data_IF_178560820178
#
_entry.id   IF_178560820178
#
_cell.length_a   1.000
_cell.length_b   1.000
_cell.length_c   1.000
_cell.angle_alpha   90.00
_cell.angle_beta   90.00
_cell.angle_gamma   90.00
#
_symmetry.space_group_name_H-M   'P 1'
#
loop_
_entity.id
_entity.type
_entity.pdbx_description
1 polymer ?
#
# COMPACT_ATOMS: atom_id res chain seq x y z
N UNK A 1 -3.94 -15.15 -9.09
CA UNK A 1 -3.14 -14.35 -9.84
C UNK A 1 -2.50 -12.58 -9.10
N UNK A 2 -1.45 -12.49 -8.59
CA UNK A 2 -1.31 -11.47 -7.85
C UNK A 2 -1.52 -9.99 -8.39
N UNK A 3 -2.20 -9.15 -7.97
CA UNK A 3 -2.63 -7.73 -8.74
C UNK A 3 -1.52 -7.01 -9.15
N UNK A 4 -0.13 -7.58 -10.02
CA UNK A 4 0.45 -6.50 -10.54
C UNK A 4 -0.20 -5.80 -11.97
N UNK A 5 -0.88 -4.70 -11.53
CA UNK A 5 -1.81 -4.14 -12.12
C UNK A 5 -2.25 -3.40 -11.90
N UNK A 6 -3.67 -3.42 -10.63
CA UNK A 6 -4.48 -2.39 -10.45
C UNK A 6 -3.64 -1.10 -9.78
N UNK A 7 -4.23 0.00 -10.59
CA UNK A 7 -3.65 0.97 -9.87
C UNK A 7 -3.96 1.61 -8.49
N UNK A 8 -3.14 2.17 -7.59
CA UNK A 8 -3.10 2.10 -5.86
C UNK A 8 -4.30 2.67 -5.37
N UNK A 9 -4.44 3.72 -6.62
CA UNK A 9 -6.26 4.78 -5.89
C UNK A 9 -7.12 3.87 -5.97
N UNK A 10 -7.22 2.59 -7.10
CA UNK A 10 -8.21 1.70 -7.73
C UNK A 10 -8.54 0.98 -6.35
N UNK A 11 -7.79 0.42 -5.40
CA UNK A 11 -7.46 -0.42 -4.43
C UNK A 11 -7.64 0.48 -3.45
N UNK A 12 -7.32 1.89 -2.84
CA UNK A 12 -7.77 2.41 -1.96
C UNK A 12 -9.21 2.85 -2.10
N UNK A 13 -9.85 3.15 -3.75
CA UNK A 13 -11.10 2.87 -3.17
C UNK A 13 -12.29 1.60 -2.97
N UNK A 14 -12.08 0.90 -3.50
CA UNK A 14 -11.77 -0.57 -2.71
C UNK A 14 -12.15 -1.10 -1.38
N UNK A 15 -10.93 -0.32 -0.87
CA UNK A 15 -10.70 -0.42 0.66
C UNK A 15 -11.78 0.39 1.15
N UNK A 16 -11.76 1.84 0.85
CA UNK A 16 -13.17 2.83 1.11
C UNK A 16 -14.20 2.05 0.82
N UNK A 17 -14.72 1.34 0.00
CA UNK A 17 -16.05 0.81 -0.41
C UNK A 17 -15.95 -0.38 1.09
N UNK A 18 -15.06 -1.50 0.84
CA UNK A 18 -15.04 -2.74 2.08
C UNK A 18 -15.87 -2.05 3.28
N UNK A 19 -14.96 -1.05 4.02
CA UNK A 19 -15.02 -0.47 5.08
C UNK A 19 -16.80 0.39 5.51
N UNK A 20 -17.36 0.94 3.74
CA UNK A 20 -18.67 1.36 3.97
C UNK A 20 -19.91 -0.17 3.77
N UNK A 21 -19.06 -1.11 3.24
CA UNK A 21 -20.14 -2.33 3.50
C UNK A 21 -19.71 -3.33 4.60
N UNK A 22 -19.22 -3.05 5.26
CA UNK A 22 -18.44 -4.33 6.30
C UNK A 22 -19.19 -3.47 7.89
N UNK A 23 -20.17 -3.99 8.53
CA UNK A 23 -20.57 -3.76 9.81
C UNK A 23 -20.18 -4.51 10.93
N UNK A 24 -19.88 -3.95 11.81
CA UNK A 24 -19.28 -4.40 13.31
C UNK A 24 -20.13 -3.66 14.28
N UNK A 25 -20.58 -4.52 15.25
CA UNK A 25 -21.50 -4.23 16.09
C UNK A 25 -22.80 -3.28 15.73
N UNK A 26 -23.19 -3.44 14.86
CA UNK A 26 -24.26 -2.97 14.12
C UNK A 26 -24.02 -1.58 13.16
N UNK A 27 -22.75 -1.12 13.26
CA UNK A 27 -22.76 0.08 12.53
C UNK A 27 -21.77 -0.33 11.36
N UNK A 28 -21.36 0.72 10.30
CA UNK A 28 -20.56 0.75 9.40
C UNK A 28 -18.89 0.98 10.02
N UNK A 29 -18.08 0.01 9.37
CA UNK A 29 -16.49 0.29 9.82
C UNK A 29 -16.28 1.49 9.31
N UNK A 30 -16.90 2.13 8.58
CA UNK A 30 -16.58 3.43 7.83
C UNK A 30 -17.21 4.90 8.96
N UNK A 31 -17.86 4.38 10.10
CA UNK A 31 -19.20 5.35 11.01
C UNK A 31 -18.10 5.13 11.76
N UNK A 32 -16.94 4.49 12.20
CA UNK A 32 -15.83 4.38 13.49
C UNK A 32 -14.56 5.79 12.89
N UNK A 33 -14.95 6.48 13.37
CA UNK A 33 -13.69 7.58 13.64
C UNK A 33 -12.13 7.28 13.44
N UNK A 34 -11.95 6.20 14.16
CA UNK A 34 -10.85 5.33 14.19
C UNK A 34 -10.20 4.79 13.13
N UNK A 35 -11.29 3.67 12.44
CA UNK A 35 -11.24 3.07 11.04
C UNK A 35 -11.06 4.24 10.23
N UNK A 36 -11.78 5.36 9.86
CA UNK A 36 -11.66 6.45 9.47
C UNK A 36 -10.58 6.86 8.86
N UNK A 37 -9.84 7.26 10.14
CA UNK A 37 -8.47 8.08 10.35
C UNK A 37 -7.31 6.86 9.98
N UNK A 38 -7.47 5.88 9.94
CA UNK A 38 -6.40 4.37 9.63
C UNK A 38 -6.74 4.75 7.86
N UNK A 39 -8.15 4.85 7.38
CA UNK A 39 -7.61 4.88 6.21
C UNK A 39 -7.15 6.11 5.23
N UNK A 40 -7.91 7.13 6.07
CA UNK A 40 -7.44 8.74 6.13
C UNK A 40 -5.51 8.71 5.05
N UNK A 41 -5.79 8.15 6.41
CA UNK A 41 -3.44 7.86 6.17
C UNK A 41 -3.41 6.90 5.68
N UNK A 42 -3.41 6.48 5.02
CA UNK A 42 -3.05 5.27 3.51
C UNK A 42 -3.44 6.05 1.99
N UNK A 43 -4.75 6.60 2.30
CA UNK A 43 -4.98 8.17 0.77
C UNK A 43 -4.22 8.79 0.64
N UNK A 44 -3.79 9.36 1.98
CA UNK A 44 -3.15 10.59 1.69
C UNK A 44 -1.71 9.90 0.89
N UNK A 45 -1.12 9.00 1.59
CA UNK A 45 0.19 8.24 0.97
C UNK A 45 -0.10 7.86 0.43
N UNK A 46 -1.53 7.30 -0.97
CA UNK A 46 -1.63 6.61 -2.06
C UNK A 46 -1.57 7.95 -2.87
N UNK A 47 -1.82 8.98 -2.91
CA UNK A 47 -2.40 10.44 -3.68
C UNK A 47 -0.94 11.22 -3.67
N UNK A 48 -0.35 10.72 -2.71
CA UNK A 48 1.07 11.52 -2.48
C UNK A 48 1.71 10.61 -3.81
N UNK A 49 1.99 9.56 -3.02
CA UNK A 49 2.41 8.43 -4.24
C UNK A 49 2.44 8.75 -5.94
N UNK A 50 1.57 8.91 -6.22
CA UNK A 50 0.41 8.86 -7.35
C UNK A 50 1.16 10.47 -8.19
N UNK A 51 1.16 12.12 -7.11
CA UNK A 51 1.79 13.49 -7.77
C UNK A 51 3.06 13.17 -7.72
N UNK A 52 4.29 12.47 -6.99
CA UNK A 52 5.75 11.76 -7.12
C UNK A 52 5.55 11.38 -8.15
N UNK A 53 4.84 10.08 -8.90
CA UNK A 53 4.92 9.51 -10.20
C UNK A 53 4.83 10.77 -11.13
N UNK A 54 3.96 11.42 -11.20
CA UNK A 54 3.87 12.62 -11.70
C UNK A 54 5.22 13.92 -11.93
N UNK A 55 5.48 14.02 -11.38
CA UNK A 55 6.66 14.83 -10.27
C UNK A 55 7.71 14.33 -11.34
N UNK A 56 7.84 12.99 -10.98
CA UNK A 56 9.25 12.12 -11.74
C UNK A 56 9.72 12.65 -12.91
N UNK A 57 8.43 12.78 -13.91
CA UNK A 57 8.36 12.48 -15.20
C UNK A 57 9.27 14.51 -15.37
N UNK A 58 9.48 15.23 -14.41
CA UNK A 58 9.50 16.99 -14.74
C UNK A 58 10.75 16.86 -14.10
N UNK A 59 11.79 17.12 -15.16
CA UNK A 59 13.36 16.27 -14.45
C UNK A 59 13.50 18.01 -13.56
N UNK A 60 13.35 19.19 -13.70
CA UNK A 60 13.01 20.62 -12.66
C UNK A 60 12.03 20.12 -11.36
N UNK A 61 11.29 19.21 -11.64
CA UNK A 61 10.50 18.95 -10.04
C UNK A 61 11.25 17.58 -9.38
N UNK A 62 12.14 17.18 -9.87
CA UNK A 62 12.91 16.01 -9.03
C UNK A 62 13.83 16.47 -8.09
N UNK A 63 14.04 18.27 -8.11
CA UNK A 63 15.16 18.19 -6.75
C UNK A 63 16.80 17.88 -6.60
N UNK A 64 16.81 16.83 -7.91
CA UNK A 64 18.19 16.48 -8.04
C UNK A 64 18.39 14.69 -7.48
N UNK A 65 19.65 14.28 -7.21
CA UNK A 65 20.07 12.99 -6.65
C UNK A 65 18.95 12.06 -7.25
N UNK A 66 18.55 11.90 -7.97
CA UNK A 66 16.65 11.27 -8.67
C UNK A 66 16.22 10.92 -7.69
N UNK A 67 15.65 11.81 -6.24
CA UNK A 67 15.21 11.20 -5.01
C UNK A 67 13.85 11.20 -5.35
N UNK A 68 13.03 11.60 -6.58
CA UNK A 68 11.72 10.82 -6.18
C UNK A 68 11.66 9.83 -7.74
N UNK A 69 12.43 9.59 -8.68
CA UNK A 69 12.45 8.21 -9.43
C UNK A 69 13.36 6.95 -7.98
N UNK A 70 14.26 7.43 -7.05
CA UNK A 70 14.26 6.26 -6.17
C UNK A 70 13.66 5.53 -4.80
N UNK A 71 12.97 6.65 -4.73
CA UNK A 71 11.75 6.05 -3.83
C UNK A 71 10.88 5.74 -4.04
N UNK A 72 10.21 5.54 -5.48
CA UNK A 72 8.87 5.35 -5.97
C UNK A 72 8.82 3.60 -5.69
N UNK A 73 9.68 2.90 -5.30
CA UNK A 73 9.56 1.41 -5.35
C UNK A 73 9.05 1.20 -3.69
N UNK A 74 9.90 1.76 -2.97
CA UNK A 74 9.94 1.73 -1.84
C UNK A 74 8.55 2.35 -1.03
N UNK A 75 8.17 2.97 -1.54
CA UNK A 75 7.03 3.94 -1.02
C UNK A 75 5.49 2.84 -2.01
N UNK A 76 5.88 2.62 -3.45
CA UNK A 76 4.59 1.44 -3.47
C UNK A 76 4.54 0.06 -2.86
N UNK A 77 5.71 -0.79 -2.61
CA UNK A 77 5.73 -1.58 -2.02
C UNK A 77 4.94 -1.45 -0.58
N UNK A 78 5.45 -0.46 0.34
CA UNK A 78 4.62 -0.49 1.58
C UNK A 78 3.49 0.21 1.55
N UNK A 79 3.12 1.19 0.47
CA UNK A 79 1.38 1.42 0.44
C UNK A 79 0.48 0.42 -0.07
N UNK A 80 1.28 -0.57 -0.71
CA UNK A 80 0.38 -1.76 -1.40
C UNK A 80 0.15 -2.45 -0.18
N UNK A 81 1.66 -2.89 0.85
CA UNK A 81 1.21 -3.48 1.54
C UNK A 81 -0.06 -2.78 3.19
N UNK A 82 0.15 -1.37 3.09
CA UNK A 82 -0.57 -1.11 4.39
C UNK A 82 -2.31 -1.03 3.33
N UNK A 83 -2.64 -0.94 2.23
CA UNK A 83 -3.80 -1.09 1.89
C UNK A 83 -4.59 -2.32 1.89
N UNK A 84 -3.80 -3.85 1.80
CA UNK A 84 -4.08 -5.02 2.20
C UNK A 84 -3.94 -5.07 3.74
N UNK A 85 -3.23 -4.33 4.64
CA UNK A 85 -3.36 -4.86 6.26
C UNK A 85 -4.54 -3.81 6.62
N UNK A 86 -5.08 -2.85 5.76
CA UNK A 86 -6.32 -1.87 6.28
C UNK A 86 -7.09 -2.88 5.63
N UNK A 87 -7.22 -3.40 4.81
CA UNK A 87 -8.48 -4.37 4.19
C UNK A 87 -8.71 -5.47 4.76
N UNK A 88 -7.74 -6.32 5.62
CA UNK A 88 -7.75 -7.49 6.50
C UNK A 88 -8.03 -7.04 8.03
N UNK A 89 -7.36 -6.12 8.47
CA UNK A 89 -7.88 -4.51 9.52
C UNK A 89 -9.90 -4.92 9.52
N UNK A 90 -10.34 -4.14 8.24
CA UNK A 90 -11.78 -4.11 8.57
C UNK A 90 -12.49 -5.38 7.98
N UNK A 91 -12.15 -6.58 7.32
CA UNK A 91 -12.32 -7.63 7.41
C UNK A 91 -12.95 -8.48 8.75
N UNK A 92 -11.33 -8.46 9.99
CA UNK A 92 -11.88 -8.54 10.66
C UNK A 92 -11.43 -10.14 10.71
N UNK A 93 -12.34 -10.94 11.84
CA UNK A 93 -12.61 -12.89 11.87
C UNK A 93 -12.69 -13.08 10.01
N UNK A 94 -13.20 -12.33 9.12
CA UNK A 94 -13.62 -12.72 8.07
C UNK A 94 -12.02 -12.84 7.18
N UNK A 95 -11.10 -12.33 7.44
CA UNK A 95 -10.19 -12.25 7.17
C UNK A 95 -8.93 -13.57 7.15
N UNK A 96 -9.53 -14.51 7.97
CA UNK A 96 -8.86 -15.73 7.96
C UNK A 96 -9.50 -16.70 7.06
N UNK A 97 -10.76 -16.57 6.10
CA UNK A 97 -11.17 -17.53 4.94
C UNK A 97 -10.18 -16.72 3.76
N UNK A 98 -9.85 -17.56 3.16
CA UNK A 98 -8.70 -17.58 2.19
C UNK A 98 -9.56 -18.35 1.30
N UNK A 99 -8.62 -17.97 -0.72
CA UNK A 99 -8.80 -18.47 -2.08
C UNK A 99 -9.54 -19.83 -1.19
N UNK A 100 -10.59 -20.08 -2.11
CA UNK A 100 -11.27 -21.46 -2.35
C UNK A 100 -12.73 -21.68 -1.10
N UNK A 101 -12.40 -21.02 0.03
CA UNK A 101 -13.50 -20.94 0.71
C UNK A 101 -14.73 -20.05 0.08
N UNK A 102 -16.25 -20.59 0.48
CA UNK A 102 -17.20 -20.52 -0.49
C UNK A 102 -17.59 -19.06 0.52
N UNK A 103 -17.49 -18.82 1.98
CA UNK A 103 -18.00 -17.92 2.57
C UNK A 103 -16.96 -16.54 2.45
N UNK A 104 -15.98 -16.57 1.95
CA UNK A 104 -14.45 -15.84 2.03
C UNK A 104 -15.08 -14.64 0.96
N UNK A 105 -15.32 -13.10 1.86
CA UNK A 105 -15.13 -11.85 1.05
C UNK A 105 -14.36 -11.68 -0.13
N UNK A 106 -15.10 -11.20 -1.09
CA UNK A 106 -13.59 -11.36 -2.42
C UNK A 106 -13.33 -12.74 -2.84
N UNK A 107 -13.49 -13.79 -2.69
CA UNK A 107 -13.30 -15.01 -3.00
C UNK A 107 -11.85 -15.18 -2.41
N UNK A 108 -11.23 -14.16 -1.48
CA UNK A 108 -10.23 -14.44 -0.79
C UNK A 108 -8.87 -13.21 -1.01
N UNK A 109 -9.52 -12.75 -1.84
CA UNK A 109 -8.58 -11.01 -2.68
C UNK A 109 -7.69 -10.73 -1.93
N UNK A 110 -8.34 -10.57 -0.25
CA UNK A 110 -7.51 -9.02 0.13
C UNK A 110 -6.49 -10.19 1.23
N UNK A 111 -6.60 -11.58 1.92
CA UNK A 111 -5.69 -12.04 2.35
C UNK A 111 -4.31 -12.82 1.39
N UNK A 112 -4.95 -13.14 -0.12
CA UNK A 112 -3.97 -13.81 -1.10
C UNK A 112 -3.19 -12.49 -1.32
N UNK A 113 -3.93 -11.23 -1.78
CA UNK A 113 -3.24 -9.68 -1.88
C UNK A 113 -2.21 -9.23 -1.02
N UNK A 114 -2.68 -9.46 0.55
CA UNK A 114 -1.61 -8.97 1.52
C UNK A 114 -0.69 -10.37 1.47
N UNK A 115 -0.83 -11.05 1.37
CA UNK A 115 0.86 -12.52 1.30
C UNK A 115 1.64 -11.82 0.14
N UNK A 116 0.99 -11.65 -0.87
CA UNK A 116 1.54 -11.47 -2.66
C UNK A 116 1.99 -9.80 -2.03
N UNK A 117 1.94 -9.19 -1.27
CA UNK A 117 2.79 -7.78 -1.09
C UNK A 117 4.34 -8.23 -0.62
N UNK A 118 4.37 -8.86 -0.09
CA UNK A 118 5.90 -9.19 0.50
C UNK A 118 7.09 -9.72 -0.65
N UNK A 119 6.26 -10.46 -1.68
CA UNK A 119 7.21 -10.42 -2.80
C UNK A 119 7.58 -8.91 -3.31
N UNK A 120 6.87 -7.79 -3.62
CA UNK A 120 7.66 -6.39 -3.85
C UNK A 120 8.07 -5.93 -3.02
N UNK A 121 8.74 -6.04 -1.44
CA UNK A 121 9.45 -5.83 -0.52
C UNK A 121 10.90 -6.61 -0.43
N UNK A 122 10.68 -7.64 -1.62
CA UNK A 122 12.03 -8.27 -1.23
C UNK A 122 12.48 -8.44 -2.75
N UNK A 123 11.84 -8.65 -4.13
CA UNK A 123 12.06 -8.61 -5.18
C UNK A 123 12.30 -6.99 -5.61
N UNK A 124 13.25 -7.30 -6.54
CA UNK A 124 13.85 -5.87 -7.11
C UNK A 124 14.57 -5.33 -5.93
N UNK A 125 15.04 -5.78 -5.03
CA UNK A 125 16.49 -5.29 -3.77
C UNK A 125 15.03 -5.06 -2.84
N UNK A 126 15.44 -5.48 -1.78
CA UNK A 126 14.81 -5.51 -0.79
C UNK A 126 14.24 -4.22 0.01
N UNK A 127 13.41 -3.83 0.57
CA UNK A 127 12.89 -2.07 1.45
C UNK A 127 14.15 -1.95 1.81
N UNK A 128 14.98 -2.62 2.62
CA UNK A 128 15.74 -1.87 3.44
C UNK A 128 17.29 -2.02 2.56
N UNK A 129 17.07 -2.43 1.32
CA UNK A 129 18.28 -2.36 0.12
C UNK A 129 18.03 -0.92 -0.01
N UNK A 130 16.80 -0.67 -0.57
CA UNK A 130 16.47 0.53 -1.06
C UNK A 130 16.35 1.53 -0.17
N UNK A 131 16.24 1.80 1.33
CA UNK A 131 16.90 2.58 2.20
C UNK A 131 17.79 3.17 2.44
N UNK A 132 18.33 2.28 2.12
CA UNK A 132 20.04 2.54 2.25
C UNK A 132 20.48 3.20 0.73
N UNK A 133 20.43 2.87 -0.78
CA UNK A 133 20.34 3.38 -1.35
C UNK A 133 20.01 5.00 -1.42
N UNK A 134 18.49 5.09 -1.03
CA UNK A 134 18.27 6.95 -0.78
C UNK A 134 19.10 7.24 0.69
N UNK A 135 19.10 6.64 1.49
CA UNK A 135 20.40 7.17 2.46
C UNK A 135 21.93 7.80 1.81
N UNK A 136 22.15 6.76 0.89
CA UNK A 136 23.56 6.97 0.30
C UNK A 136 23.05 8.56 -0.83
N UNK A 137 22.18 8.10 -1.60
CA UNK A 137 22.62 9.17 -2.95
C UNK A 137 21.71 10.25 -2.54
N UNK A 138 20.44 10.28 -1.76
CA UNK A 138 19.83 11.46 -1.70
C UNK A 138 20.31 12.32 -0.05
N UNK A 139 20.51 11.40 1.11
CA UNK A 139 20.80 11.70 1.87
C UNK A 139 21.86 12.04 2.43
N UNK A 140 23.41 11.77 1.55
CA UNK A 140 24.51 11.50 1.46
C UNK A 140 25.03 10.81 3.00
N UNK A 141 24.30 10.05 3.30
CA UNK A 141 25.00 8.95 4.49
C UNK A 141 25.86 8.32 3.61
N UNK A 142 26.72 7.57 4.66
CA UNK A 142 28.11 6.85 4.42
C UNK A 142 27.24 5.50 3.82
N UNK A 143 28.32 4.87 2.88
CA UNK A 143 27.89 3.53 2.55
C UNK A 143 27.48 2.58 3.69
N UNK A 144 26.58 1.97 3.49
CA UNK A 144 26.08 0.87 3.92
C UNK A 144 27.37 -0.78 4.05
N UNK A 145 27.84 -1.24 5.24
CA UNK A 145 28.77 -2.27 4.94
C UNK A 145 28.39 -3.50 4.59
#
# INVERSE_FOLDING_TARGET
GAVAGESPMLVMEQVIQLAKDTRRNGRRVWDDPVWRDRIVKVYERTEASLYNGRRARVKALNGGAMRIPLQGKLTGSEISQSLHQIALGILGLKSSLYVGDENAPANGKWPLGYMNTYTGTISGGSSEIQRNILGERVLGLAKSK
#
